data_IF_681391455105
#
_entry.id   IF_681391455105
#
_cell.length_a   1.000
_cell.length_b   1.000
_cell.length_c   1.000
_cell.angle_alpha   90.00
_cell.angle_beta   90.00
_cell.angle_gamma   90.00
#
_symmetry.space_group_name_H-M   'P 1'
#
loop_
_entity.id
_entity.type
_entity.pdbx_description
1 polymer ?
#
# COMPACT_ATOMS: atom_id res chain seq x y z
N UNK A 1 -32.07 11.14 -42.27
CA UNK A 1 -31.55 9.63 -42.83
C UNK A 1 -30.14 9.68 -42.01
N UNK A 2 -29.47 9.96 -41.30
CA UNK A 2 -28.65 10.05 -40.72
C UNK A 2 -27.55 8.99 -41.10
N UNK A 3 -26.42 9.31 -42.11
CA UNK A 3 -25.50 8.88 -43.18
C UNK A 3 -24.71 8.23 -42.47
N UNK A 4 -24.09 6.90 -42.24
CA UNK A 4 -23.04 6.10 -41.71
C UNK A 4 -21.60 6.98 -41.16
N UNK A 5 -21.50 8.36 -41.95
CA UNK A 5 -20.21 8.66 -41.41
C UNK A 5 -20.15 9.93 -40.40
N UNK A 6 -21.46 10.30 -40.82
CA UNK A 6 -21.98 11.03 -39.10
C UNK A 6 -22.21 10.42 -37.85
N UNK A 7 -22.63 8.74 -37.61
CA UNK A 7 -22.49 7.94 -36.55
C UNK A 7 -20.75 8.01 -36.83
N UNK A 8 -20.44 7.55 -37.64
CA UNK A 8 -19.03 6.84 -37.30
C UNK A 8 -17.72 7.81 -36.53
N UNK A 9 -18.02 9.48 -37.01
CA UNK A 9 -17.73 11.09 -36.46
C UNK A 9 -17.71 10.96 -34.93
N UNK A 10 -18.95 11.30 -34.58
CA UNK A 10 -19.81 10.68 -33.45
C UNK A 10 -19.34 10.01 -32.93
N UNK A 11 -19.25 8.98 -32.95
CA UNK A 11 -18.70 7.32 -32.05
C UNK A 11 -16.87 7.88 -31.92
N UNK A 12 -16.07 7.88 -33.04
CA UNK A 12 -14.83 8.67 -33.01
C UNK A 12 -14.53 9.73 -32.09
N UNK A 13 -15.41 10.92 -32.09
CA UNK A 13 -15.27 12.10 -31.18
C UNK A 13 -15.87 11.43 -29.39
N UNK A 14 -16.83 10.36 -29.43
CA UNK A 14 -16.59 10.14 -28.15
C UNK A 14 -15.97 9.28 -27.33
N UNK A 15 -15.13 8.29 -28.34
CA UNK A 15 -13.78 7.48 -28.27
C UNK A 15 -12.62 8.48 -27.60
N UNK A 16 -12.48 9.52 -28.49
CA UNK A 16 -11.35 10.51 -28.35
C UNK A 16 -11.58 11.16 -26.95
N UNK A 17 -12.92 11.68 -26.69
CA UNK A 17 -13.26 12.13 -25.16
C UNK A 17 -12.87 11.48 -24.09
N UNK A 18 -13.31 10.07 -24.19
CA UNK A 18 -13.55 8.92 -23.49
C UNK A 18 -11.95 8.99 -23.06
N UNK A 19 -11.33 8.67 -24.28
CA UNK A 19 -9.33 8.97 -23.93
C UNK A 19 -8.63 9.71 -23.26
N UNK A 20 -9.03 10.86 -23.68
CA UNK A 20 -8.72 12.52 -22.80
C UNK A 20 -9.35 12.15 -20.94
N UNK A 21 -10.35 11.80 -20.85
CA UNK A 21 -10.85 11.67 -19.65
C UNK A 21 -10.86 10.29 -18.88
N UNK A 22 -9.73 9.74 -19.55
CA UNK A 22 -8.90 8.60 -18.69
C UNK A 22 -7.64 9.33 -18.41
N UNK A 23 -7.22 10.08 -18.28
CA UNK A 23 -5.64 10.66 -17.50
C UNK A 23 -6.43 11.74 -16.64
N UNK A 24 -7.79 11.73 -16.26
CA UNK A 24 -8.58 12.98 -14.75
C UNK A 24 -8.87 11.87 -14.31
N UNK A 25 -9.11 10.21 -14.00
CA UNK A 25 -9.35 9.38 -13.58
C UNK A 25 -8.34 9.77 -11.79
N UNK A 26 -9.01 9.48 -10.68
CA UNK A 26 -8.18 9.84 -9.34
C UNK A 26 -7.06 8.60 -9.85
N UNK A 27 -5.87 8.84 -10.09
CA UNK A 27 -4.75 8.12 -9.86
C UNK A 27 -4.60 7.55 -8.48
N UNK A 28 -4.88 6.42 -8.19
CA UNK A 28 -4.57 6.18 -6.93
C UNK A 28 -3.26 5.90 -6.94
N UNK A 29 -2.38 7.06 -7.24
CA UNK A 29 -1.27 7.92 -6.56
C UNK A 29 -2.08 7.64 -4.81
N UNK A 30 -1.09 6.68 -4.32
CA UNK A 30 -0.85 6.66 -2.99
C UNK A 30 -0.64 7.78 -2.59
N UNK A 31 -1.02 8.53 -2.18
CA UNK A 31 -1.07 10.24 -1.76
C UNK A 31 -0.07 10.15 -0.91
N UNK A 32 1.08 10.55 -1.56
CA UNK A 32 1.98 11.36 -0.29
C UNK A 32 1.70 12.40 -0.16
N UNK A 33 0.89 13.18 -0.54
CA UNK A 33 -0.16 13.98 -0.05
C UNK A 33 -1.29 13.93 1.35
N UNK A 34 -0.33 14.70 1.90
CA UNK A 34 -1.27 14.83 2.93
C UNK A 34 -1.15 13.83 4.49
N UNK A 35 0.48 13.48 4.34
CA UNK A 35 1.11 13.34 6.05
C UNK A 35 0.97 14.23 6.70
N UNK A 36 0.40 14.28 8.04
CA UNK A 36 0.16 15.60 8.53
C UNK A 36 1.69 15.97 9.42
N UNK A 37 2.26 16.96 9.45
CA UNK A 37 3.58 17.27 9.30
C UNK A 37 3.50 17.20 10.96
N UNK A 38 4.45 15.89 11.48
CA UNK A 38 4.67 15.45 12.48
C UNK A 38 4.22 14.05 12.95
N UNK A 39 3.20 13.40 11.87
CA UNK A 39 2.61 12.03 12.05
C UNK A 39 4.42 10.91 11.92
N UNK A 40 4.14 9.80 12.60
CA UNK A 40 5.63 8.86 12.40
C UNK A 40 4.79 7.71 11.83
N UNK A 41 5.76 6.86 10.93
CA UNK A 41 5.42 5.81 10.43
C UNK A 41 6.20 4.29 11.33
N UNK A 42 5.59 3.67 11.23
CA UNK A 42 6.68 2.62 11.81
C UNK A 42 6.41 0.90 11.24
N UNK A 43 7.19 0.79 11.07
CA UNK A 43 7.73 -0.45 10.23
C UNK A 43 7.89 -1.73 11.29
N UNK A 44 7.55 -3.06 11.62
CA UNK A 44 8.21 -4.43 11.86
C UNK A 44 8.59 -4.85 11.08
N UNK A 45 10.18 -5.47 11.28
CA UNK A 45 10.70 -6.10 9.96
C UNK A 45 10.32 -8.02 10.84
N UNK A 46 10.07 -8.76 10.31
CA UNK A 46 9.84 -10.02 11.08
C UNK A 46 10.61 -10.94 10.09
N UNK A 47 11.86 -11.52 11.03
CA UNK A 47 12.79 -12.76 9.97
C UNK A 47 11.54 -14.05 10.40
N UNK A 48 11.41 -14.19 9.49
CA UNK A 48 10.27 -15.59 9.46
C UNK A 48 10.88 -16.64 9.09
N UNK A 49 12.20 -16.46 9.50
CA UNK A 49 13.38 -18.31 9.36
C UNK A 49 12.86 -19.12 10.44
N UNK A 50 13.14 -20.52 10.09
CA UNK A 50 12.64 -21.45 10.76
C UNK A 50 13.14 -21.47 12.39
N UNK A 51 13.72 -20.96 12.73
CA UNK A 51 14.24 -20.54 13.90
C UNK A 51 13.66 -19.78 14.94
N UNK A 52 12.85 -18.54 14.34
CA UNK A 52 11.94 -17.58 15.07
C UNK A 52 10.48 -18.18 15.21
N UNK A 53 10.19 -18.76 14.70
CA UNK A 53 8.66 -19.31 14.33
C UNK A 53 8.16 -19.49 15.51
N UNK A 54 8.72 -19.93 16.88
CA UNK A 54 7.59 -19.82 18.20
C UNK A 54 8.12 -18.93 18.66
N UNK A 55 8.89 -17.98 18.46
CA UNK A 55 8.90 -16.75 18.77
C UNK A 55 8.16 -15.68 18.43
N UNK A 56 7.60 -16.04 17.15
CA UNK A 56 6.79 -15.06 16.00
C UNK A 56 5.69 -14.61 17.13
N UNK A 57 4.82 -15.89 17.55
CA UNK A 57 3.65 -15.13 18.42
C UNK A 57 3.82 -14.28 19.52
N UNK A 58 5.50 -14.26 20.53
CA UNK A 58 5.35 -13.49 21.20
C UNK A 58 6.23 -11.86 20.82
N UNK A 59 6.88 -12.16 19.49
CA UNK A 59 7.41 -10.89 18.46
C UNK A 59 6.05 -9.75 17.84
N UNK A 60 4.61 -10.30 17.30
CA UNK A 60 3.42 -10.00 17.38
C UNK A 60 3.32 -9.20 18.45
N UNK A 61 2.58 -9.86 19.58
CA UNK A 61 2.18 -9.40 21.16
C UNK A 61 2.42 -8.08 21.41
N UNK A 62 4.14 -8.53 21.13
CA UNK A 62 5.22 -6.92 21.72
C UNK A 62 4.93 -6.19 20.49
N UNK A 63 4.55 -6.44 19.41
CA UNK A 63 4.60 -5.27 18.28
C UNK A 63 2.98 -4.65 18.07
N UNK A 64 2.25 -5.73 18.58
CA UNK A 64 1.17 -4.76 19.00
C UNK A 64 1.10 -4.19 19.97
N UNK A 65 1.36 -3.86 21.60
CA UNK A 65 1.59 -3.34 22.22
C UNK A 65 2.08 -2.07 22.06
N UNK A 66 3.72 -2.23 21.16
CA UNK A 66 4.39 -1.20 20.50
C UNK A 66 3.23 0.24 20.20
N UNK A 67 2.98 -0.24 18.77
CA UNK A 67 1.50 0.28 18.22
C UNK A 67 0.19 0.55 18.90
N UNK A 68 -0.56 0.06 20.21
CA UNK A 68 -0.89 0.72 20.98
C UNK A 68 -0.51 1.94 21.49
N UNK A 69 0.59 1.71 22.06
CA UNK A 69 1.11 2.92 22.77
C UNK A 69 1.64 3.98 22.15
N UNK A 70 2.33 3.80 20.89
CA UNK A 70 2.24 4.83 19.50
C UNK A 70 1.09 5.45 19.20
N UNK A 71 -0.37 4.63 19.15
CA UNK A 71 -1.42 5.94 18.49
C UNK A 71 -2.38 6.43 19.91
N UNK A 72 -1.58 6.32 21.48
CA UNK A 72 -2.37 6.68 22.71
C UNK A 72 -1.55 8.34 22.70
N UNK A 73 -0.27 8.63 21.75
CA UNK A 73 0.24 9.59 22.02
C UNK A 73 -0.25 10.54 21.37
N UNK A 74 -0.61 11.90 22.05
CA UNK A 74 -1.85 13.01 22.36
C UNK A 74 -0.32 14.40 21.08
N UNK A 75 0.78 13.69 20.72
CA UNK A 75 1.31 14.91 20.01
C UNK A 75 2.00 14.54 18.57
N UNK A 76 2.00 13.50 18.04
CA UNK A 76 2.48 13.03 16.83
C UNK A 76 1.48 11.03 16.93
N UNK A 77 0.20 11.35 16.30
CA UNK A 77 -0.37 10.39 15.84
C UNK A 77 0.80 10.16 14.56
N UNK A 78 -0.14 8.34 15.10
CA UNK A 78 1.00 7.03 14.42
C UNK A 78 0.14 7.23 13.02
N UNK A 79 0.78 7.94 11.51
CA UNK A 79 0.00 7.93 10.36
C UNK A 79 -0.39 6.69 10.16
N UNK A 80 0.60 5.41 9.64
CA UNK A 80 0.83 4.35 8.99
C UNK A 80 1.61 3.36 9.96
N UNK A 81 1.34 2.19 9.47
CA UNK A 81 2.15 0.69 9.93
C UNK A 81 2.31 -0.11 8.52
N UNK A 82 3.71 -0.59 8.92
CA UNK A 82 3.63 -1.65 8.09
C UNK A 82 4.18 -2.56 8.45
N UNK A 83 4.29 -4.15 7.73
CA UNK A 83 4.55 -5.39 8.21
C UNK A 83 5.57 -5.89 7.39
N UNK A 84 6.89 -6.03 7.55
CA UNK A 84 7.44 -6.74 6.83
C UNK A 84 8.28 -7.88 6.88
N UNK A 85 7.62 -9.38 6.22
CA UNK A 85 8.14 -10.51 6.23
C UNK A 85 9.96 -10.29 5.66
N UNK A 86 10.78 -10.69 6.38
CA UNK A 86 12.22 -10.79 5.33
C UNK A 86 13.10 -12.37 5.80
N UNK A 87 13.77 -12.80 4.66
CA UNK A 87 14.27 -14.01 4.63
C UNK A 87 16.14 -13.44 4.39
N UNK A 88 16.66 -13.81 4.95
CA UNK A 88 18.25 -13.71 4.52
C UNK A 88 18.55 -14.33 3.78
N UNK A 89 19.10 -13.61 2.58
CA UNK A 89 19.26 -14.13 1.26
C UNK A 89 20.61 -14.91 1.03
N UNK A 90 21.26 -15.76 2.52
CA UNK A 90 22.22 -16.47 2.52
C UNK A 90 21.35 -17.65 2.15
N UNK A 91 20.04 -17.93 2.19
CA UNK A 91 19.74 -19.24 1.37
C UNK A 91 19.05 -19.24 -0.03
N UNK A 92 20.04 -19.57 -1.08
CA UNK A 92 19.68 -19.47 -2.91
C UNK A 92 18.77 -20.53 -2.89
N UNK A 93 17.38 -19.57 -3.29
CA UNK A 93 16.46 -19.82 -3.87
C UNK A 93 15.10 -18.99 -4.28
N UNK A 94 15.78 -18.21 -4.99
CA UNK A 94 14.08 -16.87 -5.42
C UNK A 94 13.45 -17.41 -6.27
N UNK A 95 12.25 -17.81 -6.05
CA UNK A 95 11.09 -17.82 -6.86
C UNK A 95 9.96 -17.76 -6.39
N UNK A 96 9.01 -16.62 -6.14
CA UNK A 96 7.32 -16.76 -5.32
C UNK A 96 7.06 -16.96 -4.27
N UNK A 97 7.78 -15.88 -3.57
CA UNK A 97 7.06 -15.40 -2.68
C UNK A 97 6.73 -13.66 -2.90
N UNK A 98 5.53 -12.86 -3.95
CA UNK A 98 5.08 -11.49 -3.92
C UNK A 98 5.31 -11.06 -2.43
N UNK A 99 6.22 -10.61 -1.97
CA UNK A 99 6.37 -10.09 -0.67
C UNK A 99 5.50 -8.74 -0.53
N UNK A 100 4.58 -8.88 -0.72
CA UNK A 100 3.66 -7.60 -0.63
C UNK A 100 3.87 -6.80 0.96
N UNK A 101 4.36 -5.47 0.98
CA UNK A 101 4.56 -4.50 1.91
C UNK A 101 3.50 -4.34 2.15
N UNK A 102 2.36 -5.00 3.30
CA UNK A 102 1.07 -4.24 3.86
C UNK A 102 1.21 -3.06 4.45
N UNK A 103 1.06 -1.71 3.98
CA UNK A 103 1.06 -0.89 4.27
C UNK A 103 -0.18 -0.26 4.54
N UNK A 104 -0.66 -0.39 6.22
CA UNK A 104 -1.95 -0.35 6.71
C UNK A 104 -2.16 1.11 7.56
N UNK A 105 -3.31 2.09 6.72
CA UNK A 105 -3.70 3.24 7.33
C UNK A 105 -4.32 2.68 8.45
N UNK A 106 -3.33 3.76 9.65
CA UNK A 106 -4.21 3.96 11.12
C UNK A 106 -5.34 4.90 10.78
N UNK A 107 -6.50 4.49 11.01
CA UNK A 107 -8.04 5.13 10.90
C UNK A 107 -8.26 5.98 11.97
#
# INVERSE_FOLDING_TARGET
MISREVVRTVFLSALLYASLARDAGPQSETSAEDIPEGASTLAFVFDVTGSMYDDLVQVIEGASKILETSLRRPKRPLFNFALVPFHDPGATKWERFHVAVDVFPVA
#
